data_IF_957244403534
#
_entry.id   IF_957244403534
#
_cell.length_a   1.000
_cell.length_b   1.000
_cell.length_c   1.000
_cell.angle_alpha   90.00
_cell.angle_beta   90.00
_cell.angle_gamma   90.00
#
_symmetry.space_group_name_H-M   'P 1'
#
loop_
_entity.id
_entity.type
_entity.pdbx_description
1 polymer ?
#
# COMPACT_ATOMS: atom_id res chain seq x y z
N UNK A 1 -15.20 49.79 -32.90
CA UNK A 1 -15.29 48.53 -32.66
C UNK A 1 -15.51 48.28 -31.42
N UNK A 2 -16.87 47.29 -30.96
CA UNK A 2 -17.55 46.76 -30.18
C UNK A 2 -16.75 46.07 -29.25
N UNK A 3 -16.63 46.10 -27.75
CA UNK A 3 -16.19 45.01 -27.01
C UNK A 3 -17.24 44.09 -26.50
N UNK A 4 -17.41 43.09 -27.17
CA UNK A 4 -18.17 42.41 -26.45
C UNK A 4 -18.08 41.58 -25.24
N UNK A 5 -18.93 42.08 -24.06
CA UNK A 5 -18.61 41.18 -23.08
C UNK A 5 -19.41 40.17 -22.57
N UNK A 6 -18.99 39.04 -22.64
CA UNK A 6 -19.18 37.57 -22.49
C UNK A 6 -19.37 36.94 -21.18
N UNK A 7 -20.62 37.85 -20.26
CA UNK A 7 -21.08 37.25 -19.51
C UNK A 7 -21.42 35.68 -19.43
N UNK A 8 -20.51 35.28 -18.69
CA UNK A 8 -20.78 33.39 -18.10
C UNK A 8 -22.27 33.04 -17.56
N UNK A 9 -23.19 32.84 -17.97
CA UNK A 9 -24.35 32.53 -16.98
C UNK A 9 -23.95 31.31 -16.28
N UNK A 10 -24.07 31.59 -15.16
CA UNK A 10 -24.23 30.00 -14.45
C UNK A 10 -25.85 29.14 -14.71
N UNK A 11 -25.57 27.99 -15.26
CA UNK A 11 -26.36 27.29 -15.45
C UNK A 11 -26.88 26.59 -14.50
N UNK A 12 -28.03 26.52 -13.70
CA UNK A 12 -28.01 25.98 -12.31
C UNK A 12 -28.46 24.16 -12.87
N UNK A 13 -28.01 23.65 -12.25
CA UNK A 13 -27.58 22.11 -12.00
C UNK A 13 -29.12 21.75 -11.58
N UNK A 14 -29.48 21.22 -12.64
CA UNK A 14 -31.16 20.81 -12.38
C UNK A 14 -31.04 19.33 -11.11
N UNK A 15 -31.19 19.40 -9.91
CA UNK A 15 -31.13 18.26 -9.18
C UNK A 15 -32.22 17.68 -9.81
N UNK A 16 -31.73 16.31 -10.40
CA UNK A 16 -32.91 15.38 -11.13
C UNK A 16 -32.73 14.57 -9.58
N UNK A 17 -33.64 14.52 -8.98
CA UNK A 17 -34.41 13.47 -7.47
C UNK A 17 -34.10 12.27 -8.68
N UNK A 18 -33.36 11.16 -9.42
CA UNK A 18 -33.61 9.72 -9.79
C UNK A 18 -33.47 9.24 -8.27
N UNK A 19 -34.70 8.50 -7.70
CA UNK A 19 -34.97 7.30 -6.79
C UNK A 19 -34.24 6.23 -7.99
N UNK A 20 -32.99 6.24 -7.39
CA UNK A 20 -32.67 4.70 -7.95
C UNK A 20 -33.18 3.83 -7.11
N UNK A 21 -33.84 3.06 -7.19
CA UNK A 21 -34.46 1.64 -6.02
C UNK A 21 -32.92 0.21 -6.25
N UNK A 22 -32.32 0.25 -5.85
CA UNK A 22 -31.26 -0.62 -5.64
C UNK A 22 -32.20 -1.56 -5.54
N UNK A 23 -32.11 -3.16 -5.94
CA UNK A 23 -32.32 -3.85 -5.19
C UNK A 23 -31.74 -4.75 -4.20
N UNK A 24 -31.84 -4.31 -3.15
CA UNK A 24 -31.58 -4.50 -1.47
C UNK A 24 -31.61 -3.09 -0.88
N UNK A 25 -32.94 -3.27 -0.06
CA UNK A 25 -33.50 -2.25 0.73
C UNK A 25 -32.65 -0.99 0.75
N UNK A 26 -33.31 0.54 0.79
CA UNK A 26 -32.89 1.48 1.15
C UNK A 26 -31.99 1.64 2.58
N UNK A 27 -30.92 1.87 2.24
CA UNK A 27 -29.76 2.10 3.43
C UNK A 27 -30.11 3.30 3.89
N UNK A 28 -31.22 3.16 4.79
CA UNK A 28 -31.18 4.66 5.58
C UNK A 28 -30.09 4.68 6.74
N UNK A 29 -29.25 6.29 5.93
CA UNK A 29 -28.03 6.44 6.74
C UNK A 29 -28.12 6.85 8.38
N UNK A 30 -29.66 7.43 8.41
CA UNK A 30 -30.28 7.38 9.80
C UNK A 30 -30.25 6.56 11.30
N UNK A 31 -29.99 5.33 10.52
CA UNK A 31 -29.75 4.56 11.57
C UNK A 31 -28.62 4.47 12.76
N UNK A 32 -29.11 5.28 13.88
CA UNK A 32 -27.56 5.34 14.97
C UNK A 32 -27.18 3.73 15.11
N UNK A 33 -26.23 3.61 15.94
CA UNK A 33 -25.92 1.59 15.97
C UNK A 33 -26.42 1.68 17.03
N UNK A 34 -27.59 0.22 16.60
CA UNK A 34 -28.65 -0.02 18.07
C UNK A 34 -27.40 -0.46 19.01
N UNK A 35 -28.07 -0.05 20.15
CA UNK A 35 -27.70 -0.36 21.50
C UNK A 35 -27.76 -2.00 21.54
N UNK A 36 -26.34 -2.19 22.06
CA UNK A 36 -26.30 -3.61 22.11
C UNK A 36 -25.83 -4.18 20.97
N UNK A 37 -25.79 -3.72 20.05
CA UNK A 37 -25.52 -4.57 18.14
C UNK A 37 -23.50 -4.53 18.20
N UNK A 38 -23.36 -5.71 17.74
CA UNK A 38 -21.72 -6.16 17.82
C UNK A 38 -21.75 -6.95 16.78
N UNK A 39 -20.50 -7.13 16.06
CA UNK A 39 -20.05 -7.60 14.83
C UNK A 39 -20.14 -9.39 14.80
N UNK A 40 -19.71 -9.60 16.46
CA UNK A 40 -19.87 -11.32 16.35
C UNK A 40 -21.22 -11.70 16.32
N UNK A 41 -22.05 -11.05 17.43
CA UNK A 41 -23.24 -11.61 16.56
C UNK A 41 -24.34 -11.35 15.57
N UNK A 42 -24.00 -9.77 15.25
CA UNK A 42 -25.06 -9.27 14.14
C UNK A 42 -24.39 -9.23 12.64
N UNK A 43 -22.88 -9.85 12.36
CA UNK A 43 -22.32 -10.04 11.96
C UNK A 43 -21.53 -11.15 12.11
N UNK A 44 -21.80 -12.28 11.89
CA UNK A 44 -21.23 -13.39 12.37
C UNK A 44 -20.36 -13.85 11.60
N UNK A 45 -20.50 -13.84 10.20
CA UNK A 45 -19.70 -14.51 8.85
C UNK A 45 -18.81 -13.67 8.47
N UNK A 46 -18.89 -11.94 8.60
CA UNK A 46 -18.23 -10.93 8.30
C UNK A 46 -17.27 -11.39 9.55
N UNK A 47 -17.67 -11.52 10.82
CA UNK A 47 -16.53 -12.03 11.93
C UNK A 47 -16.05 -12.50 12.12
N UNK A 48 -16.00 -14.47 11.62
CA UNK A 48 -15.39 -15.51 11.30
C UNK A 48 -14.53 -15.29 10.33
N UNK A 49 -14.67 -14.84 9.30
CA UNK A 49 -13.82 -14.02 8.11
C UNK A 49 -12.52 -13.41 8.59
N UNK A 50 -12.87 -11.88 9.72
CA UNK A 50 -12.04 -11.13 9.98
C UNK A 50 -11.16 -11.94 11.13
N UNK A 51 -11.66 -12.37 11.92
CA UNK A 51 -11.09 -13.32 13.00
C UNK A 51 -9.97 -14.27 11.94
N UNK A 52 -10.08 -14.78 10.86
CA UNK A 52 -9.31 -16.17 9.69
C UNK A 52 -8.36 -15.16 9.68
N UNK A 53 -8.78 -13.73 8.82
CA UNK A 53 -7.92 -12.81 8.10
C UNK A 53 -6.71 -12.34 8.87
N UNK A 54 -7.55 -12.23 10.70
CA UNK A 54 -6.34 -11.63 11.37
C UNK A 54 -5.80 -12.29 12.28
N UNK A 55 -6.42 -13.77 11.61
CA UNK A 55 -4.96 -15.31 12.55
C UNK A 55 -5.41 -14.83 14.36
N UNK A 56 -6.64 -14.52 14.73
CA UNK A 56 -7.49 -14.12 15.92
C UNK A 56 -6.57 -12.45 16.51
N UNK A 57 -5.89 -12.27 15.95
CA UNK A 57 -5.22 -11.00 16.60
C UNK A 57 -6.34 -9.32 16.32
N UNK A 58 -6.60 -9.29 17.99
CA UNK A 58 -7.66 -8.40 17.90
C UNK A 58 -6.70 -7.17 17.51
N UNK A 59 -5.49 -6.84 17.64
CA UNK A 59 -4.95 -5.47 17.12
C UNK A 59 -5.17 -5.52 15.04
N UNK A 60 -5.27 -6.56 14.63
CA UNK A 60 -5.14 -6.55 13.22
C UNK A 60 -6.52 -6.85 13.01
N UNK A 61 -7.27 -7.43 13.41
CA UNK A 61 -8.91 -7.27 13.22
C UNK A 61 -9.25 -5.58 12.92
N UNK A 62 -8.56 -5.27 13.97
CA UNK A 62 -9.66 -3.49 14.35
C UNK A 62 -8.51 -2.88 12.91
N UNK A 63 -7.32 -3.08 12.74
CA UNK A 63 -6.32 -2.16 11.78
C UNK A 63 -7.17 -2.86 9.95
N UNK A 64 -7.67 -4.11 10.01
CA UNK A 64 -8.59 -4.61 8.93
C UNK A 64 -9.66 -4.06 9.05
N UNK A 65 -10.24 -3.49 10.00
CA UNK A 65 -11.46 -2.96 10.09
C UNK A 65 -11.06 -1.15 9.52
N UNK A 66 -10.27 -0.71 9.82
CA UNK A 66 -9.83 0.65 9.51
C UNK A 66 -9.37 0.73 8.41
N UNK A 67 -8.95 0.23 7.54
CA UNK A 67 -8.77 -0.11 6.45
C UNK A 67 -10.23 -0.11 5.24
N UNK A 68 -11.39 -1.09 6.08
CA UNK A 68 -12.41 -1.04 5.40
C UNK A 68 -13.50 0.17 5.20
N UNK A 69 -13.21 1.23 6.62
CA UNK A 69 -13.37 2.08 6.59
C UNK A 69 -12.78 3.41 6.26
N UNK A 70 -11.79 3.23 5.78
CA UNK A 70 -10.93 4.46 5.01
C UNK A 70 -11.65 4.41 3.64
N UNK A 71 -12.01 2.73 2.56
CA UNK A 71 -12.86 2.86 1.53
C UNK A 71 -14.13 2.96 1.64
N UNK A 72 -14.95 2.34 2.97
CA UNK A 72 -16.27 3.37 3.05
C UNK A 72 -16.33 4.78 2.67
N UNK A 73 -15.71 5.72 3.83
CA UNK A 73 -15.39 6.84 3.95
C UNK A 73 -14.92 7.21 3.11
N UNK A 74 -13.90 6.89 2.13
CA UNK A 74 -13.62 7.48 0.59
C UNK A 74 -12.59 8.43 1.03
N UNK A 75 -11.93 8.18 1.87
CA UNK A 75 -10.39 8.92 2.89
C UNK A 75 -9.43 9.01 1.95
N UNK A 76 -9.55 8.97 0.52
CA UNK A 76 -8.47 9.29 -0.31
C UNK A 76 -7.43 10.43 -0.26
N UNK A 77 -7.61 11.12 1.04
CA UNK A 77 -7.38 12.18 1.66
C UNK A 77 -5.74 11.89 2.49
N UNK A 78 -6.08 10.75 2.72
CA UNK A 78 -4.52 10.27 3.64
C UNK A 78 -3.62 10.08 3.34
N UNK A 79 -4.00 10.06 1.64
CA UNK A 79 -2.41 9.63 0.83
C UNK A 79 -2.10 8.25 0.73
N UNK A 80 -2.61 7.06 1.72
CA UNK A 80 -2.22 6.14 1.44
C UNK A 80 -3.30 5.08 0.51
N UNK A 81 -2.40 3.63 0.16
CA UNK A 81 -2.78 2.60 -0.37
C UNK A 81 -2.94 1.73 0.20
N UNK A 82 -3.73 0.59 0.20
CA UNK A 82 -3.74 -0.96 0.88
C UNK A 82 -3.37 -1.74 -0.29
N UNK A 83 -2.60 -2.51 -0.03
CA UNK A 83 -2.26 -3.58 -0.62
C UNK A 83 -2.42 -5.30 0.50
N UNK A 84 -3.16 -6.07 -0.11
CA UNK A 84 -3.19 -7.44 0.50
C UNK A 84 -2.49 -8.34 0.06
N UNK A 85 -1.65 -9.10 0.35
CA UNK A 85 -0.93 -10.12 0.24
C UNK A 85 -0.54 -11.34 0.41
N UNK A 86 -0.65 -12.36 -0.22
CA UNK A 86 -0.92 -14.11 0.59
C UNK A 86 -0.86 -14.87 -0.49
N UNK A 87 -0.93 -16.30 0.08
CA UNK A 87 -1.57 -16.97 -0.86
C UNK A 87 -3.15 -17.69 -0.75
N UNK A 88 -3.26 -18.35 -2.08
CA UNK A 88 -4.27 -18.76 -2.81
C UNK A 88 -5.51 -19.35 -1.47
N UNK A 89 -6.86 -18.85 -1.43
CA UNK A 89 -7.51 -18.94 -0.37
C UNK A 89 -7.55 -18.77 1.35
N UNK A 90 -6.43 -17.84 0.88
CA UNK A 90 -6.27 -16.90 2.37
C UNK A 90 -7.46 -15.62 3.01
N UNK A 91 -8.25 -15.51 1.76
CA UNK A 91 -9.21 -14.73 2.44
C UNK A 91 -9.38 -13.44 1.56
N UNK A 92 -8.39 -12.88 0.51
CA UNK A 92 -8.09 -11.81 -0.12
C UNK A 92 -9.20 -11.37 -1.07
N UNK A 93 -9.45 -12.29 -1.91
CA UNK A 93 -10.86 -12.05 -2.33
C UNK A 93 -11.96 -11.56 -1.57
N UNK A 94 -12.37 -11.89 -0.69
CA UNK A 94 -13.16 -12.08 0.38
C UNK A 94 -13.49 -10.14 0.83
N UNK A 95 -12.32 -10.19 1.02
CA UNK A 95 -11.57 -8.70 1.73
C UNK A 95 -11.80 -7.61 -0.01
N UNK A 96 -11.34 -7.91 -1.36
CA UNK A 96 -12.10 -7.10 -2.06
C UNK A 96 -13.24 -7.19 -2.22
N UNK A 97 -14.22 -7.92 -1.93
CA UNK A 97 -15.48 -7.89 -2.23
C UNK A 97 -16.67 -7.41 -1.31
N UNK A 98 -15.90 -7.60 -0.01
CA UNK A 98 -16.61 -6.19 0.92
C UNK A 98 -16.06 -4.92 0.60
N UNK A 99 -14.84 -4.93 0.46
CA UNK A 99 -14.54 -3.36 0.04
C UNK A 99 -15.21 -2.70 -1.00
N UNK A 100 -15.41 -3.06 -2.16
CA UNK A 100 -16.30 -3.58 -3.05
C UNK A 100 -17.88 -2.80 -2.79
N UNK A 101 -18.35 -3.97 -1.90
CA UNK A 101 -19.65 -3.49 -1.38
C UNK A 101 -19.60 -2.12 -0.37
N UNK A 102 -18.99 -1.76 0.10
CA UNK A 102 -18.45 -0.83 0.92
C UNK A 102 -18.34 0.59 0.54
N UNK A 103 -17.82 0.76 -0.73
CA UNK A 103 -17.66 1.53 -1.75
C UNK A 103 -18.50 1.78 -3.03
N UNK A 104 -19.09 0.78 -3.07
CA UNK A 104 -20.48 0.38 -4.29
C UNK A 104 -19.99 0.24 -5.41
N UNK A 105 -20.52 -1.15 -5.70
CA UNK A 105 -20.40 -1.70 -6.96
C UNK A 105 -19.95 -0.43 -8.30
N UNK A 106 -20.96 0.56 -7.91
CA UNK A 106 -20.93 1.52 -9.36
C UNK A 106 -19.99 2.08 -9.03
N UNK A 107 -19.42 2.64 -8.20
CA UNK A 107 -17.98 3.53 -7.78
C UNK A 107 -16.62 2.65 -7.66
N UNK A 108 -16.94 1.50 -7.60
CA UNK A 108 -15.19 0.69 -7.85
C UNK A 108 -15.08 0.08 -9.55
N UNK A 109 -13.59 0.34 -9.61
CA UNK A 109 -13.21 -0.08 -10.65
C UNK A 109 -12.03 -0.81 -10.87
N UNK A 110 -12.03 -2.15 -11.55
CA UNK A 110 -10.76 -2.82 -11.70
C UNK A 110 -9.93 -1.98 -12.66
N UNK A 111 -8.52 -2.26 -12.24
CA UNK A 111 -7.04 -1.82 -13.44
C UNK A 111 -6.38 -2.75 -13.15
N UNK A 112 -5.04 -2.27 -14.02
CA UNK A 112 -3.96 -2.71 -13.63
C UNK A 112 -2.96 -1.72 -12.89
N UNK A 113 -2.12 -2.01 -12.65
CA UNK A 113 -0.90 -1.40 -12.13
C UNK A 113 -0.03 -0.04 -13.46
N UNK A 114 0.21 -0.67 -14.32
CA UNK A 114 0.63 -0.17 -15.83
C UNK A 114 -0.44 0.88 -15.90
N UNK A 115 -1.83 0.36 -15.78
CA UNK A 115 -3.04 1.59 -16.56
C UNK A 115 -2.42 2.32 -15.65
N UNK A 116 -2.53 2.56 -14.60
CA UNK A 116 -2.13 4.22 -13.75
C UNK A 116 -1.23 4.73 -14.01
N UNK A 117 0.00 4.11 -14.16
CA UNK A 117 0.87 5.22 -14.90
C UNK A 117 1.13 5.68 -16.06
N UNK A 118 -0.26 5.37 -16.99
CA UNK A 118 -0.53 5.64 -18.17
C UNK A 118 -1.16 7.25 -18.23
N UNK A 119 -1.74 7.83 -19.10
CA UNK A 119 -2.72 8.93 -18.82
C UNK A 119 -3.71 8.57 -19.35
N UNK A 120 -3.65 7.47 -20.86
CA UNK A 120 -4.40 6.90 -21.38
C UNK A 120 -5.67 5.70 -20.20
N UNK A 121 -4.80 5.06 -19.66
CA UNK A 121 -5.13 3.81 -18.61
C UNK A 121 -5.46 4.89 -17.96
N UNK A 122 -5.43 5.56 -17.16
CA UNK A 122 -5.72 6.58 -16.01
C UNK A 122 -7.51 6.74 -16.35
N UNK A 123 -7.64 7.28 -17.52
CA UNK A 123 -9.27 7.59 -18.21
C UNK A 123 -10.01 6.42 -17.47
N UNK A 124 -10.04 5.46 -17.67
CA UNK A 124 -10.99 4.19 -16.68
C UNK A 124 -11.49 4.73 -15.65
N UNK A 125 -10.62 5.12 -14.54
CA UNK A 125 -10.70 4.87 -13.18
C UNK A 125 -11.04 6.82 -12.76
N UNK A 126 -11.50 7.68 -13.54
CA UNK A 126 -11.52 8.63 -13.50
C UNK A 126 -13.00 8.87 -12.53
N UNK A 127 -13.86 9.58 -11.83
CA UNK A 127 -14.80 9.67 -11.30
C UNK A 127 -15.31 8.37 -10.61
N UNK A 128 -14.05 7.32 -9.91
CA UNK A 128 -14.46 6.03 -9.40
C UNK A 128 -14.08 6.25 -8.17
N UNK A 129 -14.76 5.73 -6.70
CA UNK A 129 -14.37 6.24 -5.49
C UNK A 129 -13.09 4.95 -4.92
N UNK A 130 -12.97 3.81 -5.17
CA UNK A 130 -12.19 2.36 -5.60
C UNK A 130 -11.65 2.06 -6.84
N UNK A 131 -10.55 1.70 -6.73
CA UNK A 131 -9.78 1.27 -7.64
C UNK A 131 -8.87 -0.14 -6.97
N UNK A 132 -9.46 -1.22 -7.78
CA UNK A 132 -9.12 -2.44 -7.32
C UNK A 132 -8.09 -2.65 -8.43
N UNK A 133 -6.90 -3.27 -7.32
CA UNK A 133 -5.87 -4.12 -8.75
C UNK A 133 -5.39 -5.49 -8.37
N UNK A 134 -6.56 -6.49 -9.13
CA UNK A 134 -6.37 -7.46 -8.56
C UNK A 134 -5.58 -8.68 -9.25
N UNK A 135 -4.98 -9.40 -8.32
CA UNK A 135 -3.69 -10.45 -9.44
C UNK A 135 -2.84 -9.99 -10.35
N UNK A 136 -2.34 -8.88 -9.85
CA UNK A 136 -1.36 -8.10 -11.14
C UNK A 136 -0.23 -8.96 -11.27
N UNK A 137 0.21 -8.67 -12.64
CA UNK A 137 1.31 -8.97 -13.01
C UNK A 137 2.37 -8.68 -12.90
N UNK A 138 3.14 -9.95 -12.32
CA UNK A 138 4.64 -8.66 -11.64
C UNK A 138 4.77 -7.40 -12.33
N UNK A 139 4.48 -6.42 -11.29
CA UNK A 139 5.12 -5.18 -11.41
C UNK A 139 6.49 -5.05 -10.95
N UNK A 140 7.30 -4.29 -11.91
CA UNK A 140 8.49 -3.48 -11.86
C UNK A 140 8.29 -2.64 -11.77
N UNK A 141 8.12 -1.47 -11.32
CA UNK A 141 8.37 0.08 -11.87
C UNK A 141 8.18 1.08 -10.30
N UNK A 142 8.23 2.30 -10.87
CA UNK A 142 8.56 3.80 -9.77
C UNK A 142 7.29 3.71 -9.30
N UNK A 143 6.36 3.36 -9.94
CA UNK A 143 4.38 3.85 -9.07
C UNK A 143 4.23 5.03 -9.44
N UNK A 144 4.94 5.65 -10.17
CA UNK A 144 4.38 7.30 -10.51
C UNK A 144 2.47 7.36 -10.72
N UNK A 145 2.21 6.28 -11.60
CA UNK A 145 0.40 6.63 -11.23
C UNK A 145 -0.16 6.78 -9.59
N UNK A 146 0.16 5.60 -9.04
CA UNK A 146 -0.25 5.38 -7.73
C UNK A 146 0.17 6.68 -6.70
N UNK A 147 1.42 6.87 -6.57
CA UNK A 147 2.00 7.82 -6.24
C UNK A 147 0.99 9.26 -6.41
N UNK A 148 0.34 9.72 -7.41
CA UNK A 148 0.72 11.10 -8.09
C UNK A 148 -1.40 10.60 -7.44
N UNK A 149 -2.10 9.27 -8.20
CA UNK A 149 -3.35 9.35 -7.11
C UNK A 149 -3.45 9.48 -5.76
N UNK A 150 -2.58 8.84 -5.02
CA UNK A 150 -2.84 8.88 -3.45
C UNK A 150 -2.02 9.66 -3.08
N UNK A 151 -1.29 10.79 -3.66
CA UNK A 151 -0.94 12.37 -3.23
C UNK A 151 -1.85 13.09 -3.41
N UNK A 152 -3.35 13.13 -4.17
CA UNK A 152 -3.85 13.63 -4.45
C UNK A 152 -3.51 14.85 -5.62
N UNK A 153 -2.45 14.53 -6.68
CA UNK A 153 -1.99 15.52 -7.19
C UNK A 153 -3.03 15.47 -8.85
N UNK A 154 -3.30 16.64 -9.32
CA UNK A 154 -3.64 16.71 -10.58
C UNK A 154 -2.88 16.06 -11.71
N UNK A 155 -3.60 14.93 -12.72
CA UNK A 155 -2.96 14.24 -13.33
C UNK A 155 -3.92 14.33 -14.89
N UNK A 156 -2.50 14.22 -15.94
CA UNK A 156 -3.00 14.31 -17.21
C UNK A 156 -4.12 12.94 -17.50
N UNK A 157 -5.31 13.12 -18.24
CA UNK A 157 -5.91 11.98 -18.46
C UNK A 157 -6.19 12.31 -19.89
N UNK A 158 -6.12 11.33 -20.75
CA UNK A 158 -6.15 11.55 -22.34
C UNK A 158 -7.25 10.04 -22.50
N UNK A 159 -8.60 10.12 -22.60
CA UNK A 159 -9.29 9.48 -23.26
C UNK A 159 -8.97 9.03 -24.92
N UNK A 160 -9.94 7.95 -25.05
CA UNK A 160 -9.39 7.91 -26.99
C UNK A 160 -10.57 8.63 -27.50
N UNK A 161 -10.42 8.88 -28.33
CA UNK A 161 -11.11 9.97 -28.96
C UNK A 161 -11.52 11.03 -28.88
N UNK A 162 -11.77 11.65 -26.82
CA UNK A 162 -11.66 13.22 -26.57
C UNK A 162 -10.34 13.87 -26.36
N UNK A 163 -11.22 15.07 -26.19
CA UNK A 163 -9.70 16.03 -25.44
C UNK A 163 -9.33 15.56 -24.12
N UNK A 164 -7.74 15.86 -24.24
CA UNK A 164 -7.07 15.55 -22.91
C UNK A 164 -7.61 16.91 -21.86
N UNK A 165 -7.36 16.06 -20.80
CA UNK A 165 -7.58 17.16 -19.44
C UNK A 165 -7.01 16.97 -18.35
N UNK A 166 -6.78 17.79 -17.19
CA UNK A 166 -6.31 17.49 -15.82
C UNK A 166 -7.50 17.66 -14.97
N UNK A 167 -7.11 16.28 -14.00
CA UNK A 167 -8.43 15.74 -13.16
C UNK A 167 -7.64 15.32 -11.12
N UNK A 168 -8.01 15.53 -10.70
CA UNK A 168 -7.57 14.47 -9.19
C UNK A 168 -8.66 13.72 -9.52
N UNK A 169 -8.04 12.48 -9.35
CA UNK A 169 -8.73 11.07 -9.51
C UNK A 169 -8.64 10.93 -7.80
N UNK A 170 -9.81 11.17 -6.86
CA UNK A 170 -10.45 11.30 -5.61
C UNK A 170 -10.56 9.52 -5.18
N UNK A 171 -9.83 8.57 -5.40
CA UNK A 171 -10.34 7.08 -5.12
C UNK A 171 -8.87 6.48 -4.04
N UNK A 172 -9.65 5.61 -2.95
CA UNK A 172 -8.95 4.62 -2.39
C UNK A 172 -8.28 3.78 -3.55
N UNK A 173 -6.69 3.36 -2.95
CA UNK A 173 -6.49 2.41 -4.24
C UNK A 173 -6.29 1.46 -3.22
N UNK A 174 -6.93 -0.22 -3.88
CA UNK A 174 -6.66 -1.62 -2.76
C UNK A 174 -6.15 -2.60 -3.79
N UNK A 175 -4.74 -2.77 -3.87
CA UNK A 175 -4.41 -4.17 -4.42
C UNK A 175 -4.16 -5.12 -3.53
N UNK A 176 -4.38 -6.29 -4.15
CA UNK A 176 -4.46 -7.93 -3.94
C UNK A 176 -3.85 -8.66 -4.87
N UNK A 177 -2.89 -9.29 -4.26
CA UNK A 177 -1.66 -9.77 -4.91
C UNK A 177 -1.47 -11.18 -4.31
N UNK A 178 -0.98 -12.35 -4.69
CA UNK A 178 -0.09 -13.61 -4.16
C UNK A 178 1.15 -12.96 -3.32
N UNK A 179 1.60 -12.30 -4.00
CA UNK A 179 3.42 -11.46 -3.74
C UNK A 179 2.88 -10.27 -3.80
N UNK A 180 4.23 -9.75 -2.76
CA UNK A 180 3.91 -8.24 -2.63
C UNK A 180 4.63 -7.61 -3.85
N UNK A 181 3.90 -6.45 -4.45
CA UNK A 181 4.66 -5.56 -5.45
C UNK A 181 6.24 -5.47 -5.04
N UNK A 182 6.50 -4.98 -6.57
CA UNK A 182 7.82 -4.61 -6.15
C UNK A 182 8.24 -3.16 -6.97
N UNK A 183 8.29 -2.15 -6.13
CA UNK A 183 8.71 -1.00 -6.64
C UNK A 183 10.15 -0.52 -6.82
N UNK A 184 10.49 0.06 -7.51
CA UNK A 184 12.11 0.55 -8.05
C UNK A 184 12.43 2.13 -7.33
N UNK A 185 11.34 2.31 -6.83
CA UNK A 185 11.32 3.66 -6.66
C UNK A 185 12.04 3.65 -4.84
N UNK A 186 13.28 4.34 -5.04
CA UNK A 186 14.21 4.85 -3.65
C UNK A 186 13.58 5.82 -2.87
N UNK A 187 13.31 6.99 -3.36
CA UNK A 187 13.00 7.82 -2.19
C UNK A 187 11.97 7.90 -1.67
N UNK A 188 11.18 6.60 -1.19
CA UNK A 188 9.98 6.40 -0.10
C UNK A 188 8.87 7.30 -0.36
N UNK A 189 8.70 7.36 -1.52
CA UNK A 189 7.71 7.96 -2.20
C UNK A 189 5.99 6.77 -2.48
N UNK A 190 6.41 6.18 -2.37
CA UNK A 190 5.52 4.31 -2.50
C UNK A 190 5.17 4.18 -1.05
N UNK A 191 6.70 3.69 -0.33
CA UNK A 191 6.45 2.81 0.97
C UNK A 191 6.18 3.77 1.78
N UNK A 192 6.01 5.47 1.98
CA UNK A 192 5.62 6.03 2.93
C UNK A 192 3.79 5.93 2.96
N UNK A 193 3.36 5.55 1.76
CA UNK A 193 1.74 5.75 1.41
C UNK A 193 1.38 4.19 1.27
N UNK A 194 2.02 3.08 1.51
CA UNK A 194 1.41 1.58 1.62
C UNK A 194 1.67 0.75 2.46
N UNK A 195 0.11 0.43 2.74
CA UNK A 195 -0.11 -0.32 4.25
C UNK A 195 -0.65 -1.42 3.39
N UNK A 196 0.24 -2.59 3.79
CA UNK A 196 0.11 -3.52 3.69
C UNK A 196 -0.53 -4.83 4.84
N UNK A 197 -1.06 -5.75 4.29
CA UNK A 197 -1.89 -6.44 5.02
C UNK A 197 -1.91 -7.85 4.53
N UNK A 198 -0.85 -8.70 5.44
CA UNK A 198 -0.54 -10.28 5.08
C UNK A 198 -1.50 -10.83 5.18
N UNK A 199 -1.74 -11.78 4.30
CA UNK A 199 -2.98 -12.94 4.51
C UNK A 199 -2.28 -14.41 4.26
N UNK A 200 -2.29 -15.06 5.48
CA UNK A 200 -1.27 -16.67 5.30
C UNK A 200 -2.25 -17.16 6.36
N UNK A 201 -3.66 -17.15 6.49
CA UNK A 201 -3.86 -18.23 6.71
C UNK A 201 -5.13 -18.36 5.50
N UNK A 202 -4.82 -20.37 5.13
CA UNK A 202 -5.23 -20.69 4.03
C UNK A 202 -6.26 -21.21 4.51
N UNK A 203 -7.91 -21.19 4.25
CA UNK A 203 -8.82 -21.71 4.28
C UNK A 203 -8.52 -23.36 3.62
N UNK A 204 -8.45 -24.19 4.01
CA UNK A 204 -8.78 -25.96 3.25
C UNK A 204 -9.93 -25.78 2.58
N UNK A 205 -9.85 -26.60 1.53
CA UNK A 205 -10.61 -26.84 0.63
C UNK A 205 -12.31 -27.12 0.96
N UNK A 206 -12.36 -28.25 1.55
CA UNK A 206 -13.34 -29.13 2.45
C UNK A 206 -14.04 -28.00 3.51
N UNK A 207 -13.59 -26.79 4.12
CA UNK A 207 -13.76 -25.92 5.13
C UNK A 207 -14.20 -24.83 3.73
N UNK A 208 -14.16 -24.33 2.89
CA UNK A 208 -14.77 -23.28 2.22
C UNK A 208 -16.07 -23.24 2.25
N UNK A 209 -16.92 -21.64 2.39
CA UNK A 209 -17.94 -21.96 2.51
C UNK A 209 -17.83 -20.82 0.96
N UNK A 210 -18.68 -21.59 -0.12
CA UNK A 210 -19.45 -20.79 -1.14
C UNK A 210 -19.92 -19.64 -1.32
N UNK A 211 -21.00 -20.15 0.04
CA UNK A 211 -21.85 -18.60 -0.09
C UNK A 211 -21.38 -17.88 1.08
N UNK A 212 -19.89 -17.67 1.43
CA UNK A 212 -19.66 -16.63 2.02
C UNK A 212 -20.06 -15.23 1.85
N UNK A 213 -19.96 -15.41 0.34
CA UNK A 213 -20.06 -13.71 -0.17
C UNK A 213 -21.23 -12.94 0.14
N UNK A 214 -22.08 -14.06 -0.28
CA UNK A 214 -23.61 -13.69 -0.19
C UNK A 214 -23.83 -13.50 1.29
N UNK A 215 -23.63 -14.24 2.06
CA UNK A 215 -23.82 -14.32 3.44
C UNK A 215 -23.40 -12.70 4.48
N UNK A 216 -22.42 -12.63 3.99
CA UNK A 216 -21.60 -11.39 4.33
C UNK A 216 -22.41 -9.88 3.36
N UNK A 217 -22.72 -10.41 2.23
CA UNK A 217 -23.49 -9.37 1.89
C UNK A 217 -24.58 -8.72 2.12
N UNK A 218 -25.46 -9.64 3.17
CA UNK A 218 -26.42 -9.07 3.66
C UNK A 218 -26.11 -8.70 5.03
N UNK A 219 -25.10 -8.78 5.87
CA UNK A 219 -24.62 -8.38 6.74
C UNK A 219 -23.56 -6.73 6.84
N UNK A 220 -24.09 -6.45 5.25
CA UNK A 220 -23.29 -5.12 4.85
C UNK A 220 -23.99 -4.09 5.91
N UNK A 221 -24.95 -4.05 6.15
CA UNK A 221 -26.00 -2.82 7.17
C UNK A 221 -25.28 -2.91 8.53
N UNK A 222 -24.96 -3.64 9.42
CA UNK A 222 -23.77 -3.90 10.31
C UNK A 222 -23.10 -3.88 10.40
N UNK A 223 -22.11 -4.21 9.71
CA UNK A 223 -20.75 -3.95 9.30
C UNK A 223 -20.78 -2.33 8.93
N UNK A 224 -21.12 -1.51 8.02
CA UNK A 224 -21.34 0.03 7.97
C UNK A 224 -21.70 0.81 9.28
N UNK A 225 -22.51 0.00 9.89
CA UNK A 225 -22.84 1.12 11.26
C UNK A 225 -21.64 0.87 12.70
N UNK A 226 -21.31 -0.45 12.52
CA UNK A 226 -20.20 -0.76 13.59
C UNK A 226 -19.16 -0.04 12.76
N UNK A 227 -18.23 -0.08 12.02
CA UNK A 227 -17.65 0.78 11.54
C UNK A 227 -17.32 2.19 11.55
N UNK A 228 -18.55 2.68 11.46
CA UNK A 228 -19.11 4.60 11.55
C UNK A 228 -18.87 4.60 13.13
N UNK A 229 -19.26 3.69 14.00
CA UNK A 229 -19.35 3.83 15.77
C UNK A 229 -18.01 3.72 16.36
N UNK A 230 -16.95 2.73 15.45
CA UNK A 230 -16.15 2.41 15.93
C UNK A 230 -14.87 3.41 15.81
N UNK A 231 -15.22 4.01 14.39
CA UNK A 231 -14.32 5.18 14.20
C UNK A 231 -15.21 6.34 13.97
N UNK A 232 -15.81 6.59 15.02
CA UNK A 232 -16.32 8.16 14.95
C UNK A 232 -15.36 9.18 15.08
N UNK A 233 -14.23 8.93 15.35
CA UNK A 233 -12.80 9.85 15.41
C UNK A 233 -12.64 8.97 14.04
N UNK A 234 -12.35 9.41 12.74
CA UNK A 234 -11.61 9.31 11.92
C UNK A 234 -9.81 9.19 12.06
N UNK A 235 -9.49 9.70 13.29
CA UNK A 235 -8.40 9.71 13.06
C UNK A 235 -7.68 8.44 14.14
N UNK A 236 -8.90 8.03 14.63
CA UNK A 236 -8.08 6.83 15.10
C UNK A 236 -7.91 5.34 14.26
N UNK A 237 -9.12 5.54 12.76
CA UNK A 237 -8.75 4.54 11.99
C UNK A 237 -7.25 4.90 11.06
N UNK A 238 -7.23 6.08 11.12
CA UNK A 238 -5.84 6.55 9.87
C UNK A 238 -4.54 6.50 10.86
N UNK A 239 -4.68 6.73 12.63
CA UNK A 239 -3.38 5.89 13.42
C UNK A 239 -3.74 4.64 13.45
N UNK A 240 -4.40 3.52 13.10
CA UNK A 240 -4.43 2.21 12.50
C UNK A 240 -3.44 2.10 11.97
N UNK A 241 -4.15 2.41 10.92
CA UNK A 241 -3.20 2.27 9.33
C UNK A 241 -1.82 2.69 9.43
N UNK A 242 -1.73 3.91 10.03
CA UNK A 242 -0.13 4.10 10.42
C UNK A 242 0.70 2.96 10.74
N UNK A 243 -0.14 2.36 11.96
CA UNK A 243 0.85 1.32 12.53
C UNK A 243 0.96 0.24 11.95
N UNK A 244 -0.15 -0.23 10.91
CA UNK A 244 0.00 -1.35 10.67
C UNK A 244 1.11 -1.03 8.92
N UNK A 245 1.30 0.07 8.44
CA UNK A 245 2.60 0.90 7.56
C UNK A 245 3.41 0.45 8.35
N UNK A 246 3.85 0.67 9.43
CA UNK A 246 5.43 0.92 10.14
C UNK A 246 5.58 -0.28 11.14
N UNK A 247 4.65 -1.02 10.81
CA UNK A 247 4.91 -2.17 11.63
C UNK A 247 5.54 -3.41 11.42
N UNK A 248 5.50 -4.96 12.22
CA UNK A 248 6.50 -5.96 11.73
C UNK A 248 6.08 -6.57 10.58
N UNK A 249 4.46 -6.72 10.35
CA UNK A 249 5.02 -7.80 8.82
C UNK A 249 4.47 -6.54 7.34
N UNK A 250 4.93 -4.90 7.45
CA UNK A 250 5.42 -4.32 6.82
C UNK A 250 6.81 -4.56 6.86
N UNK A 251 6.93 -4.97 7.86
CA UNK A 251 8.93 -4.59 7.70
C UNK A 251 9.20 -5.62 6.94
N UNK A 252 8.43 -7.05 7.47
CA UNK A 252 9.21 -8.44 6.57
C UNK A 252 9.21 -8.28 5.39
N UNK A 253 8.04 -7.41 4.63
CA UNK A 253 7.52 -7.48 3.19
C UNK A 253 8.56 -7.07 2.72
N UNK A 254 8.94 -5.46 3.30
CA UNK A 254 10.52 -4.87 2.82
C UNK A 254 11.53 -5.36 2.32
N UNK A 255 11.78 -6.44 3.50
CA UNK A 255 12.98 -7.15 3.63
C UNK A 255 12.72 -8.32 2.51
N UNK A 256 11.44 -8.78 2.58
CA UNK A 256 11.65 -9.88 1.28
C UNK A 256 11.88 -9.11 -0.33
N UNK A 257 11.33 -7.75 -0.12
CA UNK A 257 11.31 -7.08 -1.80
C UNK A 257 12.58 -6.11 -1.83
N UNK A 258 13.17 -6.04 -1.00
CA UNK A 258 14.74 -4.93 -0.97
C UNK A 258 15.40 -5.41 -0.27
N UNK A 259 16.56 -5.94 -1.39
CA UNK A 259 17.40 -6.42 -0.83
C UNK A 259 18.41 -5.41 -0.04
N UNK A 260 18.29 -4.48 -0.48
CA UNK A 260 19.21 -3.90 0.81
C UNK A 260 18.81 -2.98 1.87
N UNK A 261 17.36 -3.42 2.09
CA UNK A 261 16.49 -3.37 3.43
C UNK A 261 17.24 -4.76 4.21
N UNK A 262 16.77 -5.45 3.28
CA UNK A 262 17.29 -7.53 4.10
C UNK A 262 18.88 -7.15 4.82
N UNK A 263 19.29 -6.65 3.76
CA UNK A 263 20.98 -6.63 4.07
C UNK A 263 21.15 -5.48 5.29
N UNK A 264 20.36 -4.11 5.98
CA UNK A 264 20.40 -3.87 6.26
C UNK A 264 20.25 -4.41 8.06
N UNK A 265 19.10 -5.66 8.15
CA UNK A 265 19.11 -6.42 9.33
C UNK A 265 19.92 -6.98 9.89
N UNK A 266 21.34 -7.31 8.81
CA UNK A 266 22.37 -8.01 9.42
C UNK A 266 23.58 -6.98 9.50
N UNK A 267 23.34 -5.17 9.99
CA UNK A 267 24.44 -4.59 9.18
C UNK A 267 23.98 -3.51 11.31
N UNK A 268 25.07 -3.48 11.83
CA UNK A 268 24.81 -2.30 12.63
C UNK A 268 25.21 -0.95 12.49
N UNK A 269 24.54 0.31 13.26
CA UNK A 269 24.42 1.23 12.93
C UNK A 269 25.28 2.36 13.77
N UNK A 270 26.63 2.91 13.63
CA UNK A 270 27.05 3.41 14.88
C UNK A 270 27.09 5.37 14.73
N UNK A 271 27.32 5.27 15.86
CA UNK A 271 26.76 7.23 15.79
C UNK A 271 27.60 8.27 15.12
N UNK A 272 28.55 7.06 14.45
CA UNK A 272 29.76 8.21 13.95
C UNK A 272 30.20 7.78 12.57
N UNK A 273 30.61 7.90 11.73
CA UNK A 273 31.21 7.15 10.34
C UNK A 273 32.36 7.16 10.26
N UNK A 274 32.78 5.70 11.09
CA UNK A 274 33.73 5.16 11.92
C UNK A 274 33.91 3.67 10.92
N UNK A 275 32.43 3.27 10.59
CA UNK A 275 32.18 2.15 10.07
C UNK A 275 33.16 1.67 8.66
N UNK A 276 32.57 0.99 8.23
CA UNK A 276 33.03 0.16 6.38
C UNK A 276 33.32 1.71 5.66
N UNK A 277 34.17 1.66 5.10
CA UNK A 277 34.11 2.14 4.07
C UNK A 277 33.22 2.34 2.75
N UNK A 278 32.89 3.07 2.11
CA UNK A 278 31.95 2.92 1.00
C UNK A 278 32.73 1.81 0.17
N UNK A 279 33.42 1.95 -0.27
CA UNK A 279 34.34 1.46 -1.64
C UNK A 279 33.72 1.47 -3.06
N UNK A 280 34.34 0.71 -3.61
CA UNK A 280 33.83 0.66 -5.47
C UNK A 280 33.89 -0.84 -5.64
N UNK A 281 33.51 -0.48 -6.51
CA UNK A 281 33.03 -2.28 -7.67
C UNK A 281 34.52 -3.12 -8.04
N UNK A 282 35.44 -1.84 -8.79
CA UNK A 282 36.72 -1.75 -9.33
C UNK A 282 38.09 -2.68 -8.74
N UNK A 283 37.88 -2.01 -7.84
CA UNK A 283 39.68 -2.58 -7.06
C UNK A 283 38.93 -3.30 -5.98
N UNK A 284 39.63 -4.51 -6.39
CA UNK A 284 39.26 -5.51 -5.65
C UNK A 284 41.16 -5.84 -4.74
N UNK A 285 41.70 -5.56 -4.59
CA UNK A 285 42.87 -5.29 -3.84
C UNK A 285 42.75 -4.39 -2.45
N UNK A 286 41.99 -3.39 -2.54
CA UNK A 286 42.12 -1.66 -1.98
C UNK A 286 40.51 -2.28 -1.15
N UNK A 287 39.55 -2.88 -2.02
CA UNK A 287 38.09 -2.71 -0.77
C UNK A 287 38.04 -4.44 -0.58
N UNK A 288 37.45 -4.88 0.09
CA UNK A 288 37.63 -6.11 0.55
C UNK A 288 36.17 -6.38 1.24
N UNK A 289 35.71 -7.10 1.50
CA UNK A 289 34.22 -7.17 2.16
C UNK A 289 34.53 -6.90 3.74
N UNK A 290 35.53 -7.11 4.25
CA UNK A 290 36.35 -6.51 5.10
C UNK A 290 36.39 -5.04 5.76
N UNK A 291 36.48 -4.50 4.63
CA UNK A 291 37.10 -2.91 4.68
C UNK A 291 35.28 -2.19 3.66
N UNK A 292 35.07 -2.59 3.07
CA UNK A 292 33.86 -2.04 2.04
C UNK A 292 32.53 -2.35 2.12
N UNK A 293 31.37 -1.28 2.69
CA UNK A 293 30.50 -1.57 2.87
C UNK A 293 29.15 -2.57 1.10
N UNK A 294 30.10 -1.86 0.68
CA UNK A 294 29.72 -1.89 -1.09
C UNK A 294 29.68 -3.45 -1.47
N UNK A 295 31.43 -4.18 -1.08
CA UNK A 295 31.93 -5.82 -1.00
C UNK A 295 30.86 -6.22 -0.27
N UNK A 296 30.54 -5.96 0.89
CA UNK A 296 29.87 -6.54 2.09
C UNK A 296 28.12 -6.80 1.01
N UNK A 297 27.23 -5.53 0.62
CA UNK A 297 26.32 -5.43 -0.50
C UNK A 297 26.63 -6.63 -1.55
N UNK A 298 27.66 -6.53 -2.59
CA UNK A 298 27.97 -7.49 -3.41
C UNK A 298 27.57 -8.91 -3.41
N UNK A 299 28.48 -9.45 -1.94
CA UNK A 299 28.78 -10.85 -1.33
C UNK A 299 26.91 -11.09 -1.02
N UNK A 300 26.70 -10.31 -0.21
CA UNK A 300 25.05 -10.34 -0.14
C UNK A 300 24.19 -10.58 -1.41
N UNK A 301 24.38 -9.89 -1.75
CA UNK A 301 23.52 -10.28 -3.64
C UNK A 301 23.96 -11.46 -4.22
N UNK A 302 25.26 -12.10 -4.11
CA UNK A 302 25.78 -13.52 -4.78
C UNK A 302 24.90 -14.50 -3.80
N UNK A 303 25.10 -14.47 -2.64
CA UNK A 303 24.30 -15.48 -1.50
C UNK A 303 23.11 -15.44 -1.51
N UNK A 304 22.12 -14.43 -1.93
CA UNK A 304 21.05 -14.49 -2.04
C UNK A 304 20.52 -14.68 -3.23
N UNK A 305 21.02 -14.80 -4.76
CA UNK A 305 20.45 -14.41 -5.95
C UNK A 305 19.94 -13.66 -6.17
N UNK A 306 19.56 -12.22 -5.55
CA UNK A 306 18.04 -11.32 -5.63
C UNK A 306 18.84 -10.49 -6.41
N UNK A 307 18.91 -10.91 -7.79
CA UNK A 307 19.28 -10.15 -9.26
C UNK A 307 20.15 -9.38 -9.69
N UNK A 308 20.42 -8.42 -9.99
CA UNK A 308 21.51 -7.02 -10.00
C UNK A 308 22.03 -6.49 -8.95
N UNK A 309 22.84 -6.58 -8.96
CA UNK A 309 23.89 -5.39 -7.94
C UNK A 309 23.14 -3.62 -8.44
N UNK A 310 23.19 -3.32 -7.52
CA UNK A 310 22.87 -1.73 -8.03
C UNK A 310 24.65 -1.01 -8.44
N UNK A 311 24.42 0.48 -8.96
CA UNK A 311 26.13 0.82 -8.26
C UNK A 311 26.41 1.43 -7.53
N UNK A 312 27.53 1.52 -7.07
CA UNK A 312 27.88 2.02 -5.72
C UNK A 312 26.63 3.48 -5.11
N UNK A 313 26.62 4.40 -6.41
CA UNK A 313 25.67 5.67 -6.07
C UNK A 313 24.27 5.06 -6.06
N UNK A 314 23.83 4.45 -6.26
CA UNK A 314 22.47 4.12 -6.19
C UNK A 314 22.22 3.12 -4.69
N UNK A 315 23.58 2.50 -4.72
CA UNK A 315 23.39 2.02 -3.31
C UNK A 315 23.40 2.55 -2.13
N UNK A 316 24.31 3.44 -2.02
CA UNK A 316 24.52 4.35 -1.16
C UNK A 316 23.19 5.47 -1.14
N UNK A 317 22.54 5.79 -2.07
CA UNK A 317 21.08 6.28 -1.66
C UNK A 317 20.16 5.81 -1.12
N UNK A 318 20.15 3.99 -1.55
CA UNK A 318 19.52 3.19 -1.08
C UNK A 318 19.56 2.82 0.05
N UNK A 319 21.01 2.75 0.88
CA UNK A 319 21.28 2.30 2.33
C UNK A 319 20.83 3.95 3.42
N UNK A 320 20.47 4.98 2.54
CA UNK A 320 20.00 5.91 3.44
C UNK A 320 18.54 5.66 3.61
N UNK A 321 18.01 5.33 3.10
CA UNK A 321 16.38 5.05 2.96
C UNK A 321 16.03 3.80 3.46
N UNK A 322 16.86 2.39 3.68
CA UNK A 322 16.75 1.42 3.98
C UNK A 322 16.95 1.19 5.53
N UNK A 323 18.28 2.01 5.99
CA UNK A 323 19.01 2.21 7.67
C UNK A 323 17.18 2.94 8.39
N UNK A 324 16.47 4.05 7.60
CA UNK A 324 15.64 4.65 8.11
C UNK A 324 14.31 3.81 9.09
N UNK A 325 14.27 2.66 7.70
CA UNK A 325 13.34 1.55 8.16
C UNK A 325 13.59 0.89 9.28
N UNK A 326 14.70 0.48 9.85
CA UNK A 326 15.40 0.48 11.40
C UNK A 326 15.19 1.64 12.19
N UNK A 327 14.86 2.50 11.74
CA UNK A 327 15.00 3.57 13.17
C UNK A 327 16.64 4.08 12.98
N UNK A 328 17.32 3.67 11.99
CA UNK A 328 18.92 3.84 12.36
C UNK A 328 19.05 5.57 11.42
N UNK A 329 19.85 6.09 11.79
CA UNK A 329 20.65 7.35 10.43
C UNK A 329 22.05 6.60 9.88
N UNK A 330 21.82 6.83 8.77
CA UNK A 330 22.87 6.38 8.02
C UNK A 330 23.85 7.91 7.67
N UNK A 331 25.13 7.72 8.28
CA UNK A 331 26.13 8.48 8.05
C UNK A 331 27.00 8.41 7.30
N UNK A 332 27.65 9.50 6.51
CA UNK A 332 28.74 9.34 5.70
C UNK A 332 29.74 10.54 5.72
N UNK A 333 30.81 10.31 6.05
CA UNK A 333 32.24 11.14 6.05
C UNK A 333 32.88 11.20 4.92
N UNK A 334 33.99 12.05 4.53
CA UNK A 334 35.07 11.79 3.54
C UNK A 334 36.25 11.98 4.46
N UNK A 335 36.96 10.70 4.32
CA UNK A 335 38.37 10.67 5.11
C UNK A 335 39.58 10.11 3.89
N UNK A 336 40.54 11.44 3.94
CA UNK A 336 41.40 11.36 2.68
C UNK A 336 41.06 10.59 1.42
N UNK A 337 40.22 11.58 0.74
CA UNK A 337 39.64 10.69 0.08
C UNK A 337 38.08 9.78 -0.41
N UNK A 338 38.65 8.77 0.50
CA UNK A 338 37.50 7.57 0.81
C UNK A 338 35.83 8.23 1.80
N UNK A 339 35.37 7.76 1.10
CA UNK A 339 33.69 8.21 1.69
C UNK A 339 33.87 6.82 2.55
N UNK A 340 33.73 7.22 4.12
CA UNK A 340 33.35 6.14 5.36
C UNK A 340 32.36 6.46 5.61
N UNK A 341 31.55 5.54 6.31
CA UNK A 341 30.30 5.07 6.52
C UNK A 341 30.41 4.92 8.06
N UNK A 342 28.78 4.78 8.71
CA UNK A 342 28.82 4.19 9.74
C UNK A 342 28.34 2.85 10.25
N UNK A 343 27.85 2.46 9.16
CA UNK A 343 27.27 1.11 8.81
C UNK A 343 28.96 -0.39 9.56
N UNK A 344 28.76 -1.25 10.12
CA UNK A 344 29.57 -2.42 10.11
C UNK A 344 28.72 -3.60 9.80
N UNK A 345 29.48 -4.56 9.61
CA UNK A 345 29.04 -6.13 9.34
C UNK A 345 28.81 -6.81 11.48
N UNK A 346 27.86 -7.43 11.57
CA UNK A 346 27.37 -8.23 12.71
C UNK A 346 27.58 -9.65 12.52
N UNK A 347 27.57 -10.70 13.61
CA UNK A 347 27.61 -11.91 13.05
C UNK A 347 26.99 -12.53 12.19
N UNK A 348 25.66 -12.01 11.93
CA UNK A 348 25.09 -12.46 11.00
C UNK A 348 25.50 -11.64 9.37
N UNK A 349 26.33 -11.38 9.21
CA UNK A 349 26.31 -11.61 7.71
C UNK A 349 27.83 -12.57 7.24
N UNK A 350 28.45 -13.17 8.83
CA UNK A 350 29.16 -14.52 8.17
C UNK A 350 28.80 -15.43 7.25
N UNK A 351 27.52 -15.53 7.27
CA UNK A 351 26.98 -16.13 6.31
C UNK A 351 26.88 -16.33 4.53
N UNK A 352 27.83 -14.98 4.21
CA UNK A 352 27.70 -14.36 2.88
C UNK A 352 29.20 -13.84 3.08
N UNK A 353 29.83 -13.59 3.87
CA UNK A 353 31.16 -13.22 3.93
C UNK A 353 32.32 -14.15 3.63
#
# INVERSE_FOLDING_TARGET
GEEGNYRMERVPLKQTDRHHKSPGGDLCIRDRPVAGENIRDNAPNFHKWLEHAARKDPRKMMRICAALYMIMANRYDWQMFIEATGDGGSGKSTFTHIATLLAGKQNTVSAEMTSLDDAGGRAQVVGSRLIVLADQPKYTGEGTGIKKITGGDPVEINPKYEKRFTTIIRAVVLATNNDPMIFTERAGGVSRRRVIFRFDNIVREDEKDKELPEKIAAEIPVIIRRLLANFADPEKARALLLEQRDGDEALAIKQQTDPVVELCAALEFLEEARGLMMGGGGDTVKYTTRNSLYRVYMAFMAYTGKGKCLSVNEFGKAMRSAAKVYGYEYITRKVKGVTQTNATTTDDCDAFL
#
